data_IF_347258795561
#
_entry.id   IF_347258795561
#
_cell.length_a   1.000
_cell.length_b   1.000
_cell.length_c   1.000
_cell.angle_alpha   90.00
_cell.angle_beta   90.00
_cell.angle_gamma   90.00
#
_symmetry.space_group_name_H-M   'P 1'
#
loop_
_entity.id
_entity.type
_entity.pdbx_description
1 polymer ?
#
# COMPACT_ATOMS: atom_id res chain seq x y z
N UNK A 1 -26.67 21.91 -30.12
CA UNK A 1 -26.68 20.52 -28.75
C UNK A 1 -26.98 20.05 -28.80
N UNK A 2 -26.14 18.47 -28.89
CA UNK A 2 -26.51 17.14 -28.18
C UNK A 2 -26.36 17.03 -26.87
N UNK A 3 -27.14 16.41 -26.75
CA UNK A 3 -27.55 16.05 -25.43
C UNK A 3 -26.45 15.99 -24.44
N UNK A 4 -26.33 16.30 -23.11
CA UNK A 4 -25.17 15.22 -22.12
C UNK A 4 -25.41 14.39 -21.79
N UNK A 5 -25.19 13.10 -22.47
CA UNK A 5 -25.05 11.47 -21.83
C UNK A 5 -24.41 11.84 -20.79
N UNK A 6 -24.94 12.51 -19.11
CA UNK A 6 -24.53 11.35 -18.38
C UNK A 6 -25.48 10.24 -18.45
N UNK A 7 -24.85 9.18 -18.44
CA UNK A 7 -25.86 7.98 -18.63
C UNK A 7 -26.73 7.80 -17.19
N UNK A 8 -27.90 7.80 -17.92
CA UNK A 8 -29.03 7.52 -16.76
C UNK A 8 -28.59 5.83 -16.09
N UNK A 9 -27.69 5.69 -15.58
CA UNK A 9 -27.72 4.19 -15.22
C UNK A 9 -28.83 3.16 -14.82
N UNK A 10 -29.33 2.53 -15.51
CA UNK A 10 -30.82 1.62 -14.79
C UNK A 10 -30.62 0.41 -14.81
N UNK A 11 -29.98 0.98 -12.96
CA UNK A 11 -29.24 -0.48 -12.02
C UNK A 11 -31.35 -1.04 -11.64
N UNK A 12 -32.09 -0.97 -12.41
CA UNK A 12 -33.12 -1.52 -11.80
C UNK A 12 -33.54 -2.93 -12.30
N UNK A 13 -32.32 -3.83 -12.41
CA UNK A 13 -32.53 -5.22 -12.28
C UNK A 13 -32.04 -5.41 -10.63
N UNK A 14 -30.86 -4.38 -10.12
CA UNK A 14 -30.68 -4.86 -8.33
C UNK A 14 -32.04 -4.43 -7.71
N UNK A 15 -31.99 -4.76 -6.33
CA UNK A 15 -33.28 -5.38 -5.20
C UNK A 15 -34.38 -5.76 -5.81
N UNK A 16 -34.32 -6.13 -6.93
CA UNK A 16 -35.78 -7.34 -7.22
C UNK A 16 -35.41 -8.37 -6.26
N UNK A 17 -34.44 -9.21 -6.54
CA UNK A 17 -34.20 -9.92 -6.28
C UNK A 17 -34.91 -10.63 -4.30
N UNK A 18 -35.20 -12.18 -4.74
CA UNK A 18 -36.37 -12.30 -3.05
C UNK A 18 -35.15 -12.18 -1.66
N UNK A 19 -35.73 -11.80 -0.17
CA UNK A 19 -34.67 -11.48 0.41
C UNK A 19 -33.82 -12.99 0.80
N UNK A 20 -34.40 -14.05 0.34
CA UNK A 20 -33.78 -15.56 0.93
C UNK A 20 -32.61 -15.54 -0.01
N UNK A 21 -32.78 -15.09 -1.25
CA UNK A 21 -32.06 -15.40 -1.92
C UNK A 21 -30.65 -14.28 -2.06
N UNK A 22 -31.21 -13.14 -1.54
CA UNK A 22 -29.92 -12.08 -0.96
C UNK A 22 -28.81 -12.29 -0.10
N UNK A 23 -29.85 -13.23 1.10
CA UNK A 23 -29.08 -13.77 2.27
C UNK A 23 -27.93 -15.07 1.84
N UNK A 24 -28.59 -15.84 0.87
CA UNK A 24 -27.65 -17.07 -0.04
C UNK A 24 -26.61 -16.23 -0.80
N UNK A 25 -27.03 -15.48 -1.51
CA UNK A 25 -26.11 -14.12 -1.89
C UNK A 25 -24.59 -14.00 -0.64
N UNK A 26 -24.99 -13.27 -0.02
CA UNK A 26 -24.39 -12.62 1.08
C UNK A 26 -23.61 -13.72 1.70
N UNK A 27 -24.39 -14.90 2.24
CA UNK A 27 -23.59 -16.03 2.73
C UNK A 27 -22.68 -16.67 2.05
N UNK A 28 -22.80 -16.77 0.39
CA UNK A 28 -21.68 -17.22 -0.52
C UNK A 28 -20.75 -16.33 -0.52
N UNK A 29 -20.61 -15.07 -0.53
CA UNK A 29 -19.82 -13.83 -0.40
C UNK A 29 -18.58 -13.91 0.45
N UNK A 30 -19.58 -14.43 1.39
CA UNK A 30 -18.46 -14.50 3.02
C UNK A 30 -17.82 -15.91 3.17
N UNK A 31 -18.39 -16.92 2.60
CA UNK A 31 -17.73 -18.35 2.67
C UNK A 31 -16.74 -18.26 1.71
N UNK A 32 -17.00 -17.60 0.02
CA UNK A 32 -15.84 -17.17 -0.73
C UNK A 32 -14.77 -17.10 -0.33
N UNK A 33 -14.96 -15.87 0.39
CA UNK A 33 -13.84 -14.55 0.94
C UNK A 33 -13.02 -15.52 2.04
N UNK A 34 -13.75 -16.19 2.94
CA UNK A 34 -13.15 -16.84 4.14
C UNK A 34 -12.07 -17.90 3.18
N UNK A 35 -12.57 -18.71 2.08
CA UNK A 35 -12.28 -20.25 1.47
C UNK A 35 -10.96 -18.89 0.92
N UNK A 36 -10.96 -18.11 -0.15
CA UNK A 36 -9.91 -17.38 -0.27
C UNK A 36 -8.97 -16.83 0.62
N UNK A 37 -9.18 -16.37 1.80
CA UNK A 37 -8.34 -16.24 2.73
C UNK A 37 -7.57 -17.11 3.76
N UNK A 38 -8.50 -18.03 3.93
CA UNK A 38 -7.52 -19.20 4.72
C UNK A 38 -6.65 -20.13 3.19
N UNK A 39 -6.79 -20.02 2.19
CA UNK A 39 -6.31 -20.48 1.01
C UNK A 39 -4.65 -19.59 0.86
N UNK A 40 -4.90 -18.53 1.07
CA UNK A 40 -4.14 -17.11 0.65
C UNK A 40 -2.90 -17.46 1.61
N UNK A 41 -3.15 -17.52 3.06
CA UNK A 41 -2.52 -17.32 4.12
C UNK A 41 -1.70 -19.13 3.79
N UNK A 42 -2.00 -20.57 3.44
CA UNK A 42 -1.36 -21.29 3.50
C UNK A 42 -0.73 -21.04 2.00
N UNK A 43 -1.40 -20.39 0.81
CA UNK A 43 -0.17 -20.30 -0.19
C UNK A 43 1.07 -19.16 -0.04
N UNK A 44 0.97 -18.46 1.18
CA UNK A 44 1.85 -17.32 1.13
C UNK A 44 3.16 -17.84 2.23
N UNK A 45 2.42 -19.08 3.02
CA UNK A 45 3.52 -20.07 3.49
C UNK A 45 4.36 -20.77 2.67
N UNK A 46 3.86 -21.31 1.73
CA UNK A 46 4.62 -21.99 0.70
C UNK A 46 5.52 -20.82 -0.66
N UNK A 47 5.01 -20.51 -1.21
CA UNK A 47 6.02 -19.80 -1.76
C UNK A 47 6.75 -18.83 -1.38
N UNK A 48 6.70 -18.11 -0.28
CA UNK A 48 7.75 -17.73 0.93
C UNK A 48 8.72 -18.20 1.08
N UNK A 49 8.54 -20.19 1.49
CA UNK A 49 9.12 -20.67 2.02
C UNK A 49 10.23 -21.30 0.47
N UNK A 50 9.33 -21.41 -0.78
CA UNK A 50 9.78 -22.16 -2.03
C UNK A 50 10.95 -20.97 -2.13
N UNK A 51 10.84 -19.68 -2.38
CA UNK A 51 11.94 -18.21 -2.20
C UNK A 51 13.30 -18.16 -1.87
N UNK A 52 12.41 -18.85 -0.54
CA UNK A 52 13.35 -19.18 0.64
C UNK A 52 14.52 -20.42 0.31
N UNK A 53 14.59 -21.46 -0.79
CA UNK A 53 14.73 -22.93 -0.54
C UNK A 53 14.49 -23.77 0.61
N UNK A 54 13.25 -23.37 0.96
CA UNK A 54 13.12 -24.30 2.09
C UNK A 54 11.08 -24.66 1.90
N UNK A 55 10.85 -25.86 2.66
CA UNK A 55 9.57 -26.50 2.45
C UNK A 55 8.95 -26.05 3.30
N UNK A 56 7.74 -25.81 2.77
CA UNK A 56 6.38 -25.13 3.22
C UNK A 56 6.09 -26.22 4.02
N UNK A 57 4.39 -25.47 5.10
CA UNK A 57 3.59 -26.65 5.35
C UNK A 57 3.42 -27.87 4.65
N UNK A 58 3.69 -28.87 4.94
CA UNK A 58 3.70 -30.37 4.86
C UNK A 58 3.05 -31.38 5.63
N UNK A 59 2.20 -31.15 6.27
CA UNK A 59 1.62 -31.71 7.56
C UNK A 59 0.19 -32.12 7.81
N UNK A 60 -0.44 -30.94 7.65
CA UNK A 60 -1.90 -31.12 8.16
C UNK A 60 -2.75 -30.74 7.06
N UNK A 61 -3.10 -32.38 6.75
CA UNK A 61 -3.94 -32.48 5.37
C UNK A 61 -3.58 -32.64 3.84
N UNK A 62 -3.85 -32.74 2.78
CA UNK A 62 -2.87 -32.77 1.74
C UNK A 62 -2.42 -31.41 1.47
N UNK A 63 -1.23 -31.85 1.22
CA UNK A 63 -0.18 -30.24 0.90
C UNK A 63 -0.07 -29.66 1.92
N UNK A 64 -0.36 -29.92 3.40
CA UNK A 64 -0.85 -29.36 4.60
C UNK A 64 -1.52 -27.92 4.06
N UNK A 65 -2.86 -28.44 3.34
CA UNK A 65 -3.59 -27.29 2.70
C UNK A 65 -4.87 -26.95 4.03
N UNK A 66 -4.59 -27.70 5.19
CA UNK A 66 -5.35 -27.17 6.48
C UNK A 66 -5.06 -26.73 8.02
N UNK A 67 -3.60 -26.19 7.56
CA UNK A 67 -3.22 -25.74 8.62
C UNK A 67 -3.87 -24.59 8.61
N UNK A 68 -4.30 -23.27 8.02
CA UNK A 68 -4.85 -22.06 8.37
C UNK A 68 -5.96 -22.67 9.90
N UNK A 69 -6.69 -23.56 8.97
CA UNK A 69 -7.93 -23.93 9.80
C UNK A 69 -8.11 -24.29 11.02
N UNK A 70 -6.70 -25.43 11.38
CA UNK A 70 -6.23 -25.79 12.54
C UNK A 70 -5.70 -24.71 13.49
N UNK A 71 -5.10 -23.16 12.34
CA UNK A 71 -4.77 -22.10 13.02
C UNK A 71 -6.32 -21.56 13.56
N UNK A 72 -7.09 -21.59 12.87
CA UNK A 72 -8.29 -20.73 13.38
C UNK A 72 -8.67 -21.24 14.45
N UNK A 73 -9.23 -22.69 14.52
CA UNK A 73 -9.63 -23.06 15.78
C UNK A 73 -8.76 -23.10 16.90
N UNK A 74 -7.13 -23.43 16.43
CA UNK A 74 -6.07 -22.87 17.88
C UNK A 74 -6.66 -21.56 18.49
N UNK A 75 -6.77 -20.24 18.14
CA UNK A 75 -7.25 -19.44 18.36
C UNK A 75 -8.49 -19.05 18.56
N UNK A 76 -9.82 -19.87 18.23
CA UNK A 76 -10.87 -19.91 19.23
C UNK A 76 -10.50 -20.34 20.61
N UNK A 77 -9.59 -21.45 20.60
CA UNK A 77 -9.50 -22.04 21.81
C UNK A 77 -8.67 -21.34 23.10
N UNK A 78 -7.70 -20.48 22.57
CA UNK A 78 -6.87 -19.90 23.23
C UNK A 78 -7.40 -18.75 24.40
N UNK A 79 -6.82 -19.15 25.04
CA UNK A 79 -7.21 -17.72 25.89
C UNK A 79 -7.54 -16.46 25.73
N UNK A 80 -8.22 -15.91 25.90
CA UNK A 80 -8.91 -14.41 25.43
C UNK A 80 -8.61 -13.43 26.99
N UNK A 81 -7.73 -12.83 26.88
CA UNK A 81 -6.77 -11.64 28.15
C UNK A 81 -7.47 -10.51 27.65
N UNK A 82 -7.96 -9.72 28.76
CA UNK A 82 -7.94 -8.49 28.75
C UNK A 82 -7.28 -7.73 30.03
N UNK A 83 -6.65 -6.83 28.97
CA UNK A 83 -5.56 -6.07 29.82
C UNK A 83 -6.36 -5.03 30.84
N UNK A 84 -5.88 -4.86 32.05
CA UNK A 84 -6.05 -4.47 33.33
C UNK A 84 -6.48 -2.76 33.06
N UNK A 85 -5.36 -2.03 32.19
CA UNK A 85 -5.24 -0.79 32.18
C UNK A 85 -6.02 -0.40 30.97
N UNK A 86 -6.53 -1.36 30.27
CA UNK A 86 -7.58 -1.24 28.79
C UNK A 86 -8.75 -0.90 29.09
N UNK A 87 -9.11 0.16 28.07
CA UNK A 87 -10.46 0.77 28.02
C UNK A 87 -11.06 -1.05 27.75
N UNK A 88 -12.62 -0.96 28.27
CA UNK A 88 -12.89 -2.51 28.08
C UNK A 88 -14.18 -2.17 26.81
N UNK A 89 -14.67 -1.15 26.13
CA UNK A 89 -15.51 -0.92 25.47
C UNK A 89 -14.64 -0.75 24.23
N UNK A 90 -14.17 0.05 24.26
CA UNK A 90 -13.21 0.26 22.53
C UNK A 90 -12.51 -0.62 22.35
N UNK A 91 -11.72 -1.65 23.70
CA UNK A 91 -10.68 -2.80 23.59
C UNK A 91 -11.20 -4.01 22.86
N UNK A 92 -12.81 -3.91 23.22
CA UNK A 92 -13.46 -5.19 22.50
C UNK A 92 -14.33 -4.87 21.20
N UNK A 93 -14.49 -3.43 20.60
CA UNK A 93 -15.37 -3.08 19.65
C UNK A 93 -14.30 -2.57 18.74
N UNK A 94 -13.36 -2.39 18.95
CA UNK A 94 -12.25 -2.20 17.82
C UNK A 94 -12.04 -3.45 16.52
N UNK A 95 -11.41 -4.80 17.12
CA UNK A 95 -11.75 -5.34 16.14
C UNK A 95 -12.54 -5.90 14.90
N UNK A 96 -13.72 -5.40 15.84
CA UNK A 96 -15.30 -5.66 15.28
C UNK A 96 -15.51 -4.47 14.26
N UNK A 97 -15.02 -3.34 14.55
CA UNK A 97 -14.90 -2.09 13.58
C UNK A 97 -13.94 -2.17 12.24
N UNK A 98 -12.95 -2.73 12.73
CA UNK A 98 -11.73 -3.51 11.24
C UNK A 98 -12.55 -4.71 10.74
N UNK A 99 -12.71 -5.43 11.25
CA UNK A 99 -13.52 -6.60 10.23
C UNK A 99 -14.61 -6.51 9.72
N UNK A 100 -15.72 -5.66 10.06
CA UNK A 100 -17.03 -5.05 9.42
C UNK A 100 -16.78 -4.88 8.44
N UNK A 101 -16.23 -3.63 8.01
CA UNK A 101 -15.76 -2.67 6.60
C UNK A 101 -15.19 -3.41 5.75
N UNK A 102 -14.44 -4.59 5.87
CA UNK A 102 -13.29 -5.59 5.04
C UNK A 102 -14.71 -6.19 4.59
N UNK A 103 -15.41 -6.82 5.60
CA UNK A 103 -16.55 -7.76 4.56
C UNK A 103 -17.31 -7.08 3.78
N UNK A 104 -17.96 -5.67 4.39
CA UNK A 104 -18.94 -5.10 3.59
C UNK A 104 -18.61 -4.89 2.18
N UNK A 105 -16.83 -4.39 2.19
CA UNK A 105 -16.53 -4.04 0.67
C UNK A 105 -16.81 -4.96 -0.29
N UNK A 106 -17.09 -6.37 -0.58
CA UNK A 106 -17.20 -7.44 -0.82
C UNK A 106 -18.77 -7.12 -1.99
N UNK A 107 -19.68 -6.74 -1.38
CA UNK A 107 -20.93 -6.71 -1.70
C UNK A 107 -20.74 -6.01 -3.03
N UNK A 108 -20.35 -4.75 -3.57
CA UNK A 108 -20.10 -3.96 -4.42
C UNK A 108 -19.00 -4.69 -5.76
N UNK A 109 -19.10 -5.74 -5.01
CA UNK A 109 -17.65 -6.02 -6.91
C UNK A 109 -18.70 -7.29 -7.56
N UNK A 110 -18.30 -6.85 -8.58
CA UNK A 110 -18.87 -8.12 -9.95
C UNK A 110 -18.07 -9.21 -10.26
N UNK A 111 -18.58 -10.75 -9.86
CA UNK A 111 -18.17 -11.75 -10.24
C UNK A 111 -18.22 -11.98 -11.48
N UNK A 112 -19.66 -11.38 -12.13
CA UNK A 112 -19.65 -11.76 -13.45
C UNK A 112 -20.92 -10.33 -14.10
N UNK A 113 -21.48 -11.20 -15.54
CA UNK A 113 -22.21 -9.97 -16.29
C UNK A 113 -23.50 -9.64 -15.88
N UNK A 114 -23.67 -8.32 -15.74
CA UNK A 114 -25.29 -7.95 -15.61
C UNK A 114 -25.98 -9.03 -16.19
N UNK A 115 -25.85 -8.98 -17.33
CA UNK A 115 -26.94 -9.61 -18.41
C UNK A 115 -26.66 -11.20 -18.34
N UNK A 116 -26.10 -11.80 -17.64
CA UNK A 116 -25.74 -13.48 -17.62
C UNK A 116 -26.25 -13.88 -16.75
N UNK A 117 -27.79 -13.68 -16.60
CA UNK A 117 -28.08 -14.33 -15.51
C UNK A 117 -28.21 -15.74 -14.77
N UNK A 118 -27.45 -16.30 -13.97
CA UNK A 118 -27.25 -17.64 -13.61
C UNK A 118 -28.63 -17.97 -12.92
N UNK A 119 -28.88 -18.85 -13.15
CA UNK A 119 -30.00 -19.70 -12.42
C UNK A 119 -29.95 -20.41 -11.70
N UNK A 120 -30.12 -19.84 -10.32
CA UNK A 120 -30.22 -20.40 -8.64
C UNK A 120 -31.15 -20.81 -8.43
N UNK A 121 -31.23 -21.87 -8.41
CA UNK A 121 -32.80 -22.84 -8.12
C UNK A 121 -33.93 -22.13 -8.76
N UNK A 122 -34.09 -21.87 -10.33
CA UNK A 122 -34.92 -21.84 -11.26
C UNK A 122 -35.15 -19.76 -11.02
N UNK A 123 -34.52 -19.56 -10.21
CA UNK A 123 -34.42 -17.52 -10.19
C UNK A 123 -33.56 -17.44 -10.79
N UNK A 124 -33.42 -16.65 -12.14
CA UNK A 124 -32.69 -15.65 -12.86
C UNK A 124 -31.72 -14.73 -12.02
N UNK A 125 -30.40 -14.79 -11.64
CA UNK A 125 -29.89 -13.58 -10.73
C UNK A 125 -28.36 -13.21 -11.48
N UNK A 126 -28.19 -12.13 -11.11
CA UNK A 126 -26.61 -11.31 -11.19
C UNK A 126 -25.82 -12.08 -10.41
N UNK A 127 -24.24 -12.12 -11.20
CA UNK A 127 -23.47 -12.62 -9.94
C UNK A 127 -22.80 -11.66 -9.20
N UNK A 128 -23.56 -10.59 -8.55
CA UNK A 128 -23.63 -9.55 -7.71
C UNK A 128 -24.32 -9.03 -6.75
N UNK A 129 -23.93 -8.89 -5.50
CA UNK A 129 -24.94 -9.07 -4.27
C UNK A 129 -25.62 -7.63 -4.24
N UNK A 130 -25.05 -6.51 -4.40
CA UNK A 130 -26.09 -5.35 -4.77
C UNK A 130 -25.00 -4.20 -5.77
N UNK A 131 -25.74 -3.67 -6.39
CA UNK A 131 -24.78 -2.40 -7.32
C UNK A 131 -25.37 -1.04 -6.46
N UNK A 132 -24.46 0.10 -7.14
CA UNK A 132 -24.41 1.34 -6.42
C UNK A 132 -23.50 2.67 -7.27
N UNK A 133 -24.82 3.48 -7.62
CA UNK A 133 -24.48 4.69 -8.63
C UNK A 133 -23.01 5.11 -7.54
N UNK A 134 -22.82 5.12 -6.29
CA UNK A 134 -21.65 5.36 -5.65
C UNK A 134 -21.08 4.32 -5.21
N UNK A 135 -20.67 3.15 -5.50
CA UNK A 135 -20.21 1.87 -5.49
C UNK A 135 -18.54 2.00 -4.99
N UNK A 136 -17.93 2.97 -5.40
CA UNK A 136 -16.98 2.67 -5.46
C UNK A 136 -16.29 4.36 -4.23
N UNK A 137 -17.04 4.92 -3.93
CA UNK A 137 -17.08 6.20 -2.54
C UNK A 137 -17.69 5.33 -1.36
N UNK A 138 -18.43 4.21 -1.92
CA UNK A 138 -18.45 3.25 -0.64
C UNK A 138 -17.23 2.29 -0.08
N UNK A 139 -16.45 1.38 -1.33
CA UNK A 139 -15.44 1.23 -1.19
C UNK A 139 -14.15 2.23 -0.05
N UNK A 140 -14.04 3.31 -0.81
CA UNK A 140 -13.40 4.50 0.25
C UNK A 140 -13.56 4.42 1.62
N UNK A 141 -14.92 4.87 1.51
CA UNK A 141 -15.89 4.73 3.38
C UNK A 141 -15.46 3.21 4.09
N UNK A 142 -16.10 2.10 3.68
CA UNK A 142 -15.14 1.03 4.12
C UNK A 142 -13.82 0.68 4.69
N UNK A 143 -12.81 1.58 3.66
CA UNK A 143 -11.70 1.88 4.47
C UNK A 143 -11.33 1.99 4.86
N UNK A 144 -11.46 3.58 4.72
CA UNK A 144 -12.02 4.63 5.95
C UNK A 144 -11.90 4.17 7.72
N UNK A 145 -12.95 3.78 7.30
CA UNK A 145 -13.51 2.89 8.65
C UNK A 145 -12.79 1.97 9.67
N UNK A 146 -12.11 0.78 8.72
CA UNK A 146 -11.04 0.18 8.72
C UNK A 146 -9.85 0.34 9.51
N UNK A 147 -9.33 1.76 9.22
CA UNK A 147 -8.53 2.37 9.80
C UNK A 147 -8.80 2.40 11.22
N UNK A 148 -9.75 3.37 11.62
CA UNK A 148 -10.01 3.35 13.27
C UNK A 148 -10.24 2.44 13.53
N UNK A 149 -10.70 1.31 13.10
CA UNK A 149 -10.28 0.37 13.99
C UNK A 149 -8.89 -0.32 14.42
N UNK A 150 -8.26 0.24 13.67
CA UNK A 150 -6.65 0.08 14.05
C UNK A 150 -6.42 0.94 14.83
N UNK A 151 -6.52 2.42 14.99
CA UNK A 151 -6.44 3.61 15.82
C UNK A 151 -6.80 3.17 17.73
N UNK A 152 -8.26 2.93 17.74
CA UNK A 152 -8.91 2.47 18.40
C UNK A 152 -8.04 1.67 19.27
N UNK A 153 -8.01 0.29 18.67
CA UNK A 153 -6.94 -0.80 19.04
C UNK A 153 -5.89 0.25 19.91
N UNK A 154 -4.86 0.44 18.83
CA UNK A 154 -3.84 0.96 19.66
C UNK A 154 -3.94 2.18 20.96
N UNK A 155 -4.68 2.95 21.43
CA UNK A 155 -5.27 3.75 22.49
C UNK A 155 -5.77 2.90 23.19
N UNK A 156 -7.31 2.17 23.20
CA UNK A 156 -7.82 1.48 24.18
C UNK A 156 -6.83 0.21 24.35
N UNK A 157 -5.90 -0.07 24.49
CA UNK A 157 -4.71 -0.86 24.70
C UNK A 157 -4.41 -0.59 26.50
N UNK A 158 -4.48 1.12 26.51
CA UNK A 158 -3.93 1.65 27.85
C UNK A 158 -2.04 1.52 28.24
N UNK A 159 -1.31 1.44 26.84
CA UNK A 159 0.35 1.64 26.81
C UNK A 159 0.33 2.52 25.78
N UNK A 160 1.43 3.12 26.22
CA UNK A 160 2.16 4.07 24.81
C UNK A 160 2.92 3.61 24.01
N UNK A 161 3.44 2.45 23.95
CA UNK A 161 3.61 1.57 22.93
C UNK A 161 2.77 1.04 21.29
N UNK A 162 1.79 0.08 21.94
CA UNK A 162 0.67 0.06 20.63
C UNK A 162 -0.01 1.58 20.35
N UNK A 163 -0.24 2.37 21.14
CA UNK A 163 -0.55 3.65 20.60
C UNK A 163 0.70 5.06 19.82
N UNK A 164 1.59 4.33 19.49
CA UNK A 164 2.98 5.27 18.71
C UNK A 164 2.49 4.41 17.77
N UNK A 165 2.34 3.05 17.87
CA UNK A 165 2.20 1.94 16.56
C UNK A 165 1.29 2.27 15.46
N UNK A 166 -0.02 2.24 16.31
CA UNK A 166 -1.14 2.58 15.61
C UNK A 166 -1.60 4.12 15.26
N UNK A 167 -0.79 4.95 15.72
CA UNK A 167 -0.93 6.74 15.41
C UNK A 167 -0.17 6.93 13.88
N UNK A 168 1.32 5.87 13.61
CA UNK A 168 2.09 5.63 12.83
C UNK A 168 1.13 5.22 11.38
N UNK A 169 0.31 4.24 11.86
CA UNK A 169 -0.28 3.39 10.75
C UNK A 169 -1.09 3.69 10.45
N UNK A 170 -2.30 4.82 11.25
CA UNK A 170 -3.24 5.41 10.53
C UNK A 170 -2.51 6.69 9.82
N UNK A 171 -1.55 7.74 10.39
CA UNK A 171 -0.83 8.35 9.49
C UNK A 171 -0.32 7.90 7.95
N UNK A 172 -0.16 6.61 7.95
CA UNK A 172 0.61 6.34 7.20
C UNK A 172 -0.96 5.65 5.78
N UNK A 173 -1.90 4.76 6.44
CA UNK A 173 -2.76 4.15 5.60
C UNK A 173 -3.75 5.89 4.86
N UNK A 174 -4.00 6.70 6.05
CA UNK A 174 -4.82 7.91 5.42
C UNK A 174 -3.66 8.35 4.30
N UNK A 175 -2.92 8.98 4.00
CA UNK A 175 -1.83 8.97 3.15
C UNK A 175 -1.69 8.66 1.90
N UNK A 176 -1.89 7.76 1.53
CA UNK A 176 -2.14 6.18 0.85
C UNK A 176 -3.19 6.20 0.60
N UNK A 177 -4.36 6.41 1.21
CA UNK A 177 -5.97 6.64 0.64
C UNK A 177 -6.29 8.04 -0.10
N UNK A 178 -5.24 8.92 0.16
CA UNK A 178 -5.38 10.41 -0.52
C UNK A 178 -5.07 9.77 -1.91
N UNK A 179 -3.76 9.20 -1.74
CA UNK A 179 -2.93 8.81 -3.20
C UNK A 179 -3.87 8.12 -3.95
N UNK A 180 -4.77 6.92 -3.51
CA UNK A 180 -5.65 6.15 -4.18
C UNK A 180 -6.55 6.85 -4.82
N UNK A 181 -7.32 7.75 -3.34
CA UNK A 181 -8.50 8.24 -4.28
C UNK A 181 -8.31 9.25 -5.45
N UNK A 182 -7.25 9.85 -5.87
CA UNK A 182 -6.55 10.86 -7.04
C UNK A 182 -6.24 9.37 -8.11
N UNK A 183 -5.73 8.19 -8.00
CA UNK A 183 -5.77 7.51 -8.86
C UNK A 183 -7.02 7.12 -9.57
N UNK A 184 -8.39 6.70 -8.56
CA UNK A 184 -9.35 6.52 -8.94
C UNK A 184 -10.19 7.29 -9.43
N UNK A 185 -9.84 8.58 -9.57
CA UNK A 185 -10.70 10.03 -9.81
C UNK A 185 -10.39 9.68 -11.54
N UNK A 186 -9.33 9.35 -11.94
CA UNK A 186 -8.92 9.45 -12.73
C UNK A 186 -9.20 8.15 -13.99
N UNK A 187 -9.93 7.41 -13.20
CA UNK A 187 -10.44 5.94 -13.89
C UNK A 187 -12.22 6.69 -14.35
N UNK A 188 -12.70 7.13 -13.02
CA UNK A 188 -13.89 7.58 -12.94
C UNK A 188 -14.45 8.85 -14.41
N UNK A 189 -13.49 9.55 -14.52
CA UNK A 189 -12.96 10.68 -15.24
C UNK A 189 -13.44 9.83 -17.25
N UNK A 190 -12.80 8.74 -17.19
CA UNK A 190 -12.15 7.71 -18.25
C UNK A 190 -14.32 7.03 -18.34
N UNK A 191 -14.46 6.42 -17.38
CA UNK A 191 -15.65 5.12 -17.39
C UNK A 191 -16.86 6.16 -17.72
N UNK A 192 -16.96 6.98 -16.81
CA UNK A 192 -18.04 8.49 -16.55
C UNK A 192 -19.22 7.54 -15.40
N UNK A 193 -18.98 6.83 -15.08
CA UNK A 193 -19.64 5.96 -13.71
C UNK A 193 -18.29 5.87 -12.56
N UNK A 194 -19.38 6.01 -11.45
CA UNK A 194 -18.83 5.10 -10.27
C UNK A 194 -19.19 3.96 -9.83
N UNK A 195 -20.23 3.71 -10.72
CA UNK A 195 -20.66 2.09 -10.21
C UNK A 195 -19.78 1.28 -10.62
N UNK A 196 -19.31 0.04 -10.43
CA UNK A 196 -18.25 -1.02 -10.33
C UNK A 196 -18.71 -2.11 -11.44
N UNK A 197 -20.41 -2.26 -11.78
CA UNK A 197 -20.59 -3.00 -12.81
C UNK A 197 -20.19 -2.24 -14.42
N UNK A 198 -20.64 -1.05 -13.74
CA UNK A 198 -20.76 -0.04 -15.23
C UNK A 198 -18.91 0.17 -15.68
N UNK A 199 -18.07 0.45 -14.89
CA UNK A 199 -16.67 0.52 -15.18
C UNK A 199 -16.17 -0.94 -15.91
N UNK A 200 -16.75 -2.12 -15.53
CA UNK A 200 -16.17 -2.99 -16.02
C UNK A 200 -16.80 -3.09 -17.12
N UNK A 201 -18.76 -2.91 -17.65
CA UNK A 201 -18.90 -2.50 -18.90
C UNK A 201 -18.05 -1.74 -20.21
N UNK A 202 -17.72 -1.06 -19.36
CA UNK A 202 -16.64 0.06 -20.48
C UNK A 202 -15.45 -0.40 -21.02
N UNK A 203 -14.86 -1.27 -20.23
CA UNK A 203 -13.73 -2.11 -20.11
C UNK A 203 -14.21 -2.85 -21.33
N UNK A 204 -14.69 -2.81 -22.53
CA UNK A 204 -14.83 -3.73 -23.52
C UNK A 204 -13.87 -3.68 -24.74
N UNK A 205 -13.27 -2.18 -24.75
CA UNK A 205 -12.56 -2.17 -25.98
C UNK A 205 -11.01 -2.88 -25.25
N UNK A 206 -10.90 -1.82 -24.66
CA UNK A 206 -9.41 -1.71 -23.74
C UNK A 206 -9.29 -2.01 -22.12
N UNK A 207 -8.55 -2.78 -21.71
CA UNK A 207 -8.44 -2.56 -19.97
C UNK A 207 -7.68 -1.38 -19.54
N UNK A 208 -8.14 -0.48 -18.89
CA UNK A 208 -7.99 0.60 -18.22
C UNK A 208 -6.14 0.54 -17.43
N UNK A 209 -5.45 -0.84 -17.32
CA UNK A 209 -4.02 -0.91 -17.33
C UNK A 209 -3.19 -0.41 -18.20
N UNK A 210 -3.98 -0.49 -19.85
CA UNK A 210 -2.83 0.26 -20.54
C UNK A 210 -3.56 1.58 -20.62
N UNK A 211 -4.71 1.85 -20.85
CA UNK A 211 -5.16 3.68 -20.69
C UNK A 211 -4.70 4.39 -20.16
N UNK A 212 -4.47 4.17 -18.58
CA UNK A 212 -4.58 4.51 -17.35
C UNK A 212 -3.16 3.90 -16.29
N UNK A 213 -2.21 3.62 -17.13
CA UNK A 213 -1.04 3.45 -16.68
C UNK A 213 -0.57 3.79 -15.68
N UNK A 214 -0.28 5.03 -15.31
CA UNK A 214 0.41 5.62 -14.07
C UNK A 214 -0.79 5.77 -12.91
N UNK A 215 -2.01 5.87 -13.23
CA UNK A 215 -3.14 5.88 -11.77
C UNK A 215 -3.21 4.13 -11.72
N UNK A 216 -2.76 2.98 -12.72
CA UNK A 216 -2.51 1.53 -12.33
C UNK A 216 -1.08 1.44 -11.30
N UNK A 217 0.12 1.99 -11.47
CA UNK A 217 0.94 1.87 -11.20
C UNK A 217 1.01 2.89 -9.41
N UNK A 218 0.20 3.74 -9.76
CA UNK A 218 0.10 4.78 -8.09
C UNK A 218 -0.83 3.53 -7.40
N UNK A 219 -2.17 3.38 -7.80
CA UNK A 219 -2.77 2.30 -7.44
C UNK A 219 -2.18 1.14 -6.99
N UNK A 220 -1.17 -0.15 -7.57
CA UNK A 220 -0.46 -0.78 -7.29
C UNK A 220 0.60 -0.60 -5.98
N UNK A 221 1.04 0.80 -6.09
CA UNK A 221 1.92 0.98 -4.80
C UNK A 221 1.12 1.73 -3.46
N UNK A 222 0.18 2.13 -3.42
CA UNK A 222 -0.80 2.42 -2.74
C UNK A 222 -2.31 1.21 -2.11
N UNK A 223 -2.59 0.38 -2.83
CA UNK A 223 -2.88 -1.12 -2.29
C UNK A 223 -2.20 -1.68 -1.36
N UNK A 224 -0.44 -1.43 -1.41
CA UNK A 224 0.45 -2.61 -0.65
C UNK A 224 0.23 -1.28 0.46
N UNK A 225 0.34 0.32 0.27
CA UNK A 225 0.00 1.35 1.83
C UNK A 225 -0.59 1.02 3.03
N UNK A 226 -1.55 0.75 1.99
CA UNK A 226 -3.46 0.86 2.78
C UNK A 226 -3.50 -1.31 3.43
N UNK A 227 -2.77 -1.95 2.67
CA UNK A 227 -3.13 -3.67 3.41
C UNK A 227 -1.92 -3.52 4.47
N UNK A 228 -1.02 -2.48 4.78
CA UNK A 228 0.43 -2.44 5.87
C UNK A 228 0.92 -4.16 5.55
N UNK A 229 1.08 -4.68 4.38
CA UNK A 229 2.14 -5.41 4.08
C UNK A 229 3.23 -5.14 3.79
N UNK A 230 4.50 -6.15 4.27
CA UNK A 230 5.74 -5.98 3.40
C UNK A 230 6.04 -5.46 2.06
N UNK A 231 6.91 -4.43 1.83
CA UNK A 231 7.71 -3.96 2.84
C UNK A 231 6.95 -2.48 3.02
N UNK A 232 5.45 -2.25 3.20
CA UNK A 232 4.94 -0.90 3.82
C UNK A 232 4.21 -1.46 5.42
N UNK A 233 5.05 -2.82 6.10
CA UNK A 233 4.61 -2.94 7.22
C UNK A 233 5.48 -2.11 7.99
N UNK A 234 4.43 -1.42 8.80
CA UNK A 234 4.82 -0.55 10.00
C UNK A 234 4.30 -0.78 11.35
N UNK A 235 2.64 -1.31 11.53
CA UNK A 235 1.78 -1.96 12.35
C UNK A 235 2.15 -3.09 13.15
N UNK A 236 3.23 -4.18 12.29
CA UNK A 236 3.45 -4.95 12.75
C UNK A 236 4.67 -5.42 12.93
N UNK A 237 5.81 -4.16 12.25
CA UNK A 237 6.67 -3.92 12.26
C UNK A 237 7.81 -4.59 13.71
N UNK A 238 8.46 -5.92 13.89
CA UNK A 238 8.86 -5.91 15.03
C UNK A 238 10.47 -5.74 15.03
N UNK A 239 10.52 -4.77 14.49
CA UNK A 239 12.54 -4.21 14.22
C UNK A 239 12.25 -3.10 14.46
N UNK A 240 11.39 -2.38 14.70
CA UNK A 240 10.76 -0.54 14.79
C UNK A 240 9.88 -0.55 16.79
N UNK A 241 8.97 0.20 16.40
CA UNK A 241 8.71 0.71 17.58
C UNK A 241 7.61 -0.59 17.86
N UNK A 242 7.76 -1.40 18.14
CA UNK A 242 6.29 -2.29 19.10
C UNK A 242 5.44 -2.71 18.30
N UNK A 243 4.86 -4.09 17.49
CA UNK A 243 3.81 -4.14 16.64
C UNK A 243 2.47 -3.51 17.02
N UNK A 244 2.36 -1.88 16.96
CA UNK A 244 0.84 -1.68 17.19
C UNK A 244 -0.28 -2.92 18.25
N UNK A 245 -0.71 -3.15 17.41
CA UNK A 245 -2.42 -3.28 18.03
C UNK A 245 -2.14 -5.36 18.23
N UNK A 246 -1.24 -5.53 17.67
CA UNK A 246 -0.48 -7.16 18.12
C UNK A 246 -0.15 -7.50 19.54
N UNK A 247 0.16 -6.60 20.04
CA UNK A 247 1.29 -7.06 21.38
C UNK A 247 0.31 -7.63 22.59
N UNK A 248 -1.06 -6.51 22.63
CA UNK A 248 -2.23 -7.04 23.65
C UNK A 248 -2.89 -8.01 23.67
N UNK A 249 -3.49 -7.49 22.48
CA UNK A 249 -4.47 -8.37 21.78
C UNK A 249 -4.16 -10.34 21.91
N UNK A 250 -5.36 -11.27 22.38
CA UNK A 250 -5.14 -12.51 22.42
C UNK A 250 -6.10 -12.91 21.57
N UNK A 251 -6.16 -14.78 21.08
CA UNK A 251 -7.48 -15.17 21.00
C UNK A 251 -8.45 -14.93 19.78
N UNK A 252 -9.04 -15.14 20.16
CA UNK A 252 -10.07 -14.36 18.58
C UNK A 252 -10.42 -12.88 18.17
N UNK A 253 -9.83 -12.02 19.68
CA UNK A 253 -9.84 -10.50 19.04
C UNK A 253 -9.06 -10.46 18.06
N UNK A 254 -7.53 -10.93 18.31
CA UNK A 254 -5.98 -10.70 17.87
C UNK A 254 -6.13 -11.50 16.08
N UNK A 255 -7.12 -12.76 16.59
CA UNK A 255 -7.59 -13.28 14.91
C UNK A 255 -8.58 -12.56 13.82
N UNK A 256 -9.16 -11.60 14.62
CA UNK A 256 -10.14 -10.95 14.06
C UNK A 256 -9.35 -9.73 13.32
N UNK A 257 -8.26 -8.95 13.81
CA UNK A 257 -7.51 -8.14 13.33
C UNK A 257 -6.87 -8.65 12.08
N UNK A 258 -5.74 -9.88 12.10
CA UNK A 258 -5.29 -10.33 10.78
C UNK A 258 -6.28 -11.18 9.95
N UNK A 259 -7.52 -11.00 10.78
CA UNK A 259 -8.81 -11.55 9.52
C UNK A 259 -8.78 -10.65 8.44
N UNK A 260 -9.62 -9.32 9.29
CA UNK A 260 -10.07 -7.78 8.60
C UNK A 260 -8.13 -7.58 7.67
N UNK A 261 -7.38 -7.50 7.82
CA UNK A 261 -6.20 -6.95 6.93
C UNK A 261 -5.77 -8.34 6.20
N UNK A 262 -6.07 -9.33 5.71
CA UNK A 262 -6.02 -10.57 4.75
C UNK A 262 -7.55 -10.14 4.04
N UNK A 263 -8.36 -9.98 4.39
CA UNK A 263 -9.75 -9.42 3.92
C UNK A 263 -9.87 -8.44 2.93
N UNK A 264 -8.75 -7.41 3.82
CA UNK A 264 -9.15 -6.38 3.15
C UNK A 264 -7.82 -6.45 1.38
N UNK A 265 -6.77 -6.96 2.04
CA UNK A 265 -5.59 -7.29 0.91
C UNK A 265 -6.40 -8.31 -0.37
N UNK A 266 -7.54 -9.38 -0.14
CA UNK A 266 -8.55 -9.60 -0.85
C UNK A 266 -9.20 -8.70 -1.73
N UNK A 267 -9.96 -7.37 -0.84
CA UNK A 267 -10.95 -6.62 -1.38
C UNK A 267 -9.80 -5.89 -1.99
N UNK A 268 -8.94 -4.98 -1.80
CA UNK A 268 -7.71 -4.49 -2.75
C UNK A 268 -7.14 -5.09 -4.27
N UNK A 269 -7.11 -6.41 -3.87
CA UNK A 269 -6.94 -6.92 -5.29
C UNK A 269 -8.07 -7.30 -5.97
N UNK A 270 -9.60 -7.14 -5.40
CA UNK A 270 -10.40 -7.79 -6.06
C UNK A 270 -10.71 -5.88 -6.63
N UNK A 271 -10.90 -5.20 -6.13
CA UNK A 271 -10.92 -3.58 -7.09
C UNK A 271 -9.65 -3.41 -7.38
N UNK A 272 -8.73 -3.80 -7.22
CA UNK A 272 -8.06 -3.57 -8.78
C UNK A 272 -8.33 -4.47 -10.04
N UNK A 273 -8.95 -5.43 -10.01
CA UNK A 273 -9.08 -6.42 -10.79
C UNK A 273 -10.21 -5.70 -11.66
N UNK A 274 -11.21 -5.04 -11.02
CA UNK A 274 -12.65 -4.39 -11.16
C UNK A 274 -12.45 -2.93 -12.29
N UNK A 275 -11.13 -2.21 -11.76
CA UNK A 275 -10.88 -1.57 -12.10
C UNK A 275 -9.98 -1.19 -13.08
N UNK A 276 -8.78 -1.87 -13.11
CA UNK A 276 -7.99 -1.81 -14.40
C UNK A 276 -7.76 -2.54 -15.17
N UNK A 277 -8.19 -4.14 -14.54
CA UNK A 277 -7.82 -5.80 -15.45
C UNK A 277 -8.87 -6.14 -16.04
N UNK A 278 -10.07 -5.92 -16.26
CA UNK A 278 -11.53 -5.98 -16.97
C UNK A 278 -12.26 -6.75 -16.08
N UNK A 279 -12.12 -6.90 -14.85
CA UNK A 279 -13.11 -7.30 -13.73
C UNK A 279 -13.07 -8.96 -14.29
N UNK A 280 -14.31 -9.26 -14.07
CA UNK A 280 -14.60 -10.90 -14.80
C UNK A 280 -14.34 -10.68 -16.31
N UNK A 281 -14.17 -9.99 -17.34
CA UNK A 281 -13.90 -10.53 -18.42
C UNK A 281 -12.60 -11.25 -18.74
N UNK A 282 -12.86 -12.17 -19.89
CA UNK A 282 -11.67 -13.00 -20.68
C UNK A 282 -10.66 -12.17 -20.29
N UNK A 283 -9.22 -12.69 -20.45
CA UNK A 283 -7.80 -11.17 -21.17
C UNK A 283 -7.88 -11.42 -22.72
N UNK A 284 -7.56 -10.62 -22.96
CA UNK A 284 -6.85 -10.61 -24.63
C UNK A 284 -5.91 -11.59 -24.51
N UNK A 285 -5.57 -12.54 -25.38
CA UNK A 285 -6.51 -12.32 -26.62
C UNK A 285 -7.35 -13.25 -26.79
N UNK A 286 -7.67 -14.14 -25.34
CA UNK A 286 -8.88 -15.50 -24.77
C UNK A 286 -9.86 -15.36 -25.67
N UNK A 287 -10.69 -13.48 -25.26
CA UNK A 287 -11.42 -13.35 -25.65
C UNK A 287 -11.75 -13.14 -27.34
N UNK A 288 -11.19 -12.87 -28.04
CA UNK A 288 -11.07 -12.58 -29.26
C UNK A 288 -11.00 -14.26 -30.18
N UNK A 289 -10.48 -14.87 -29.07
CA UNK A 289 -10.44 -16.59 -30.11
C UNK A 289 -11.79 -17.45 -29.40
N UNK A 290 -12.31 -16.97 -28.47
CA UNK A 290 -13.13 -17.78 -27.68
C UNK A 290 -14.23 -16.91 -27.39
N UNK A 291 -15.11 -16.89 -28.04
CA UNK A 291 -17.08 -16.08 -27.70
C UNK A 291 -16.96 -16.69 -26.66
N UNK A 292 -17.22 -17.74 -26.17
CA UNK A 292 -17.79 -18.64 -25.02
C UNK A 292 -17.14 -18.61 -23.41
N UNK A 293 -15.66 -18.02 -23.83
CA UNK A 293 -15.03 -17.43 -22.92
C UNK A 293 -15.86 -16.38 -21.45
N UNK A 294 -16.76 -16.03 -22.01
CA UNK A 294 -17.44 -14.75 -21.31
C UNK A 294 -18.74 -15.13 -20.89
N UNK A 295 -18.69 -16.75 -20.76
CA UNK A 295 -20.27 -16.90 -20.58
C UNK A 295 -20.47 -17.79 -19.50
N UNK A 296 -21.62 -17.77 -18.65
CA UNK A 296 -21.92 -19.08 -17.79
C UNK A 296 -21.08 -18.80 -16.22
N UNK A 297 -20.53 -20.09 -16.33
CA UNK A 297 -19.74 -19.80 -14.86
C UNK A 297 -18.20 -18.83 -14.97
N UNK A 298 -17.55 -18.95 -16.31
CA UNK A 298 -16.26 -18.78 -16.87
C UNK A 298 -15.73 -17.58 -16.48
N UNK A 299 -16.81 -16.22 -16.48
CA UNK A 299 -16.53 -15.10 -16.06
C UNK A 299 -15.84 -14.82 -14.38
N UNK A 300 -16.29 -15.85 -13.52
CA UNK A 300 -15.93 -15.85 -12.16
C UNK A 300 -14.45 -16.73 -12.14
N UNK A 301 -13.95 -17.94 -13.07
CA UNK A 301 -12.72 -18.07 -13.18
C UNK A 301 -11.72 -16.78 -13.19
N UNK A 302 -12.20 -16.24 -14.58
CA UNK A 302 -11.20 -15.11 -14.73
C UNK A 302 -11.33 -14.01 -13.73
N UNK A 303 -12.26 -13.85 -12.70
CA UNK A 303 -11.89 -13.10 -12.02
C UNK A 303 -11.27 -13.36 -10.93
N UNK A 304 -11.34 -15.13 -10.23
CA UNK A 304 -10.23 -15.29 -9.63
C UNK A 304 -9.00 -15.73 -9.77
N UNK A 305 -8.59 -15.72 -10.95
CA UNK A 305 -7.67 -15.89 -11.59
C UNK A 305 -6.91 -14.94 -10.88
N UNK A 306 -7.44 -13.60 -11.88
CA UNK A 306 -6.75 -12.45 -11.62
C UNK A 306 -6.60 -11.66 -10.38
N UNK A 307 -7.23 -12.19 -8.94
CA UNK A 307 -7.42 -12.09 -7.89
C UNK A 307 -6.13 -12.73 -7.35
N UNK A 308 -6.03 -13.70 -7.82
CA UNK A 308 -5.04 -15.09 -7.11
C UNK A 308 -3.66 -14.62 -8.10
N UNK A 309 -3.80 -14.18 -9.07
CA UNK A 309 -2.18 -13.53 -9.52
C UNK A 309 -2.17 -12.43 -8.56
N UNK A 310 -3.22 -10.91 -8.24
CA UNK A 310 -2.77 -10.44 -7.45
C UNK A 310 -2.19 -10.54 -5.76
N UNK A 311 -2.84 -11.35 -5.56
CA UNK A 311 -2.86 -12.28 -4.25
C UNK A 311 -0.92 -12.52 -4.02
N UNK A 312 -0.83 -13.46 -5.08
CA UNK A 312 0.91 -13.80 -5.52
C UNK A 312 1.70 -12.70 -5.41
N UNK A 313 1.03 -11.69 -6.25
CA UNK A 313 2.34 -10.40 -6.16
C UNK A 313 2.26 -9.73 -5.17
N UNK A 314 1.58 -9.81 -4.28
CA UNK A 314 1.70 -9.38 -2.75
C UNK A 314 2.90 -10.31 -2.12
N UNK A 315 2.43 -11.94 -2.17
CA UNK A 315 3.28 -12.82 -1.67
C UNK A 315 4.68 -12.66 -2.26
N UNK A 316 5.02 -12.21 -3.50
CA UNK A 316 5.72 -11.82 -4.21
C UNK A 316 7.00 -10.58 -3.76
N UNK A 317 6.01 -9.52 -3.30
CA UNK A 317 6.55 -8.12 -2.95
C UNK A 317 7.55 -8.57 -1.69
N UNK A 318 6.50 -9.71 -0.61
CA UNK A 318 7.00 -9.97 0.48
C UNK A 318 8.54 -10.93 0.63
N UNK A 319 8.47 -11.40 -0.14
CA UNK A 319 9.68 -12.76 -0.52
C UNK A 319 10.47 -11.66 -0.95
N UNK A 320 10.82 -10.53 -1.58
CA UNK A 320 12.06 -9.68 -2.36
C UNK A 320 12.13 -8.71 -1.99
N UNK A 321 11.27 -7.68 -1.02
CA UNK A 321 11.23 -6.77 -1.16
C UNK A 321 12.06 -6.24 0.82
N UNK A 322 12.86 -5.60 0.76
CA UNK A 322 13.50 -5.06 2.33
C UNK A 322 12.19 -4.12 3.10
N UNK A 323 12.06 -4.49 3.80
CA UNK A 323 11.11 -3.38 4.90
C UNK A 323 11.60 -1.31 4.44
N UNK A 324 10.80 -0.96 3.99
CA UNK A 324 11.24 0.75 4.14
C UNK A 324 10.79 1.60 5.20
N UNK A 325 11.75 2.23 5.64
CA UNK A 325 11.32 2.93 6.79
C UNK A 325 10.14 4.14 7.05
N UNK A 326 9.30 4.42 8.14
CA UNK A 326 8.45 5.25 7.60
C UNK A 326 8.44 6.69 7.67
N UNK A 327 9.47 7.31 7.56
CA UNK A 327 9.93 8.56 7.00
C UNK A 327 10.07 8.89 5.63
N UNK A 328 10.79 7.63 4.84
CA UNK A 328 11.14 7.19 3.67
C UNK A 328 9.66 6.80 2.40
N UNK A 329 8.79 6.35 3.55
CA UNK A 329 7.51 5.65 3.18
C UNK A 329 6.58 7.29 2.82
N UNK A 330 6.57 8.11 4.26
CA UNK A 330 6.01 9.50 3.56
C UNK A 330 5.90 10.25 2.94
N UNK A 331 7.21 10.14 2.95
CA UNK A 331 8.10 10.94 1.91
C UNK A 331 7.25 10.79 0.27
N UNK A 332 7.43 9.39 0.18
CA UNK A 332 7.06 8.46 -1.14
C UNK A 332 5.83 8.98 -1.40
N UNK A 333 4.82 8.82 -0.42
CA UNK A 333 3.27 9.30 -0.65
C UNK A 333 3.18 10.62 -0.71
N UNK A 334 3.57 11.63 0.06
CA UNK A 334 3.31 13.22 -0.15
C UNK A 334 4.32 13.87 -0.85
N UNK A 335 5.05 13.41 -1.68
CA UNK A 335 5.74 14.11 -2.92
C UNK A 335 6.20 13.27 -3.83
N UNK A 336 5.66 12.41 -3.95
CA UNK A 336 5.54 11.68 -5.26
C UNK A 336 4.24 11.12 -5.92
N UNK A 337 3.74 10.59 -4.86
CA UNK A 337 2.59 9.84 -5.48
C UNK A 337 1.32 10.41 -5.19
N UNK A 338 1.08 11.90 -4.41
CA UNK A 338 0.29 12.68 -4.50
C UNK A 338 0.50 13.60 -5.67
N UNK A 339 1.45 14.12 -5.68
CA UNK A 339 1.71 15.42 -6.71
C UNK A 339 1.69 14.32 -8.21
N UNK A 340 2.52 13.47 -8.75
CA UNK A 340 1.71 12.98 -9.48
C UNK A 340 0.84 12.30 -10.41
N UNK A 341 -0.23 11.67 -9.00
CA UNK A 341 -1.90 10.98 -9.28
C UNK A 341 -1.92 12.85 -9.49
N UNK A 342 -2.02 13.91 -9.41
CA UNK A 342 -2.86 14.92 -9.61
C UNK A 342 -2.60 15.85 -10.85
N UNK A 343 -1.38 15.85 -11.10
CA UNK A 343 -0.90 16.04 -12.15
C UNK A 343 -1.44 14.83 -13.85
N UNK A 344 -1.79 13.21 -13.67
CA UNK A 344 -2.27 12.63 -14.48
C UNK A 344 -3.68 12.57 -14.31
N UNK A 345 -4.06 13.03 -13.15
CA UNK A 345 -5.53 13.40 -13.08
C UNK A 345 -6.15 14.47 -14.06
N UNK A 346 -5.38 15.82 -13.83
CA UNK A 346 -5.59 16.98 -14.89
C UNK A 346 -5.49 16.45 -16.54
N UNK A 347 -4.06 16.25 -16.55
CA UNK A 347 -3.72 15.38 -18.02
C UNK A 347 -4.67 14.31 -18.55
N UNK A 348 -5.51 13.17 -17.83
CA UNK A 348 -6.67 12.33 -18.10
C UNK A 348 -8.01 13.77 -18.64
N UNK A 349 -8.26 14.49 -17.59
CA UNK A 349 -9.50 16.12 -17.97
C UNK A 349 -9.29 16.22 -18.85
N UNK A 350 -7.96 16.72 -19.13
CA UNK A 350 -7.57 17.75 -20.20
C UNK A 350 -7.75 16.98 -21.51
N UNK A 351 -7.20 15.46 -21.92
CA UNK A 351 -7.20 14.58 -22.85
C UNK A 351 -9.12 14.15 -23.02
N UNK A 352 -9.31 14.11 -21.83
CA UNK A 352 -11.07 13.93 -21.89
C UNK A 352 -12.27 15.42 -22.62
N UNK A 353 -11.62 16.69 -22.06
CA UNK A 353 -12.26 17.67 -22.50
C UNK A 353 -12.42 17.77 -24.17
N UNK A 354 -10.68 17.69 -24.70
CA UNK A 354 -10.14 18.00 -26.08
C UNK A 354 -10.80 16.73 -26.62
N UNK A 355 -11.64 15.69 -26.35
CA UNK A 355 -12.27 14.14 -27.04
C UNK A 355 -13.27 14.87 -27.54
N UNK A 356 -14.23 15.32 -26.33
CA UNK A 356 -15.48 15.80 -26.38
C UNK A 356 -15.76 17.05 -27.18
N UNK A 357 -14.83 17.99 -27.12
CA UNK A 357 -14.90 19.05 -28.40
C UNK A 357 -15.03 18.40 -29.25
N UNK A 358 -14.76 17.18 -29.90
CA UNK A 358 -14.54 16.36 -31.36
C UNK A 358 -12.90 16.72 -31.86
N UNK A 359 -12.25 17.12 -31.17
CA UNK A 359 -10.46 16.98 -31.64
C UNK A 359 -10.26 15.76 -32.00
N UNK A 360 -9.78 15.68 -32.91
CA UNK A 360 -8.90 14.53 -33.35
C UNK A 360 -7.85 13.45 -32.55
N UNK A 361 -7.86 12.56 -32.40
CA UNK A 361 -6.59 11.67 -31.62
C UNK A 361 -5.43 11.73 -31.78
N UNK A 362 -4.83 12.38 -32.92
CA UNK A 362 -3.46 12.69 -33.29
C UNK A 362 -3.58 13.69 -32.64
N UNK A 363 -4.60 15.15 -32.87
CA UNK A 363 -4.21 16.20 -32.35
C UNK A 363 -4.30 16.07 -30.96
N UNK A 364 -5.23 15.59 -30.25
CA UNK A 364 -4.96 15.34 -28.85
C UNK A 364 -3.41 14.49 -27.92
N UNK A 365 -2.99 13.92 -29.11
CA UNK A 365 -1.76 13.30 -29.00
C UNK A 365 -0.90 14.29 -28.96
N UNK A 366 -0.68 15.33 -29.96
CA UNK A 366 0.41 16.06 -30.01
C UNK A 366 -0.16 17.07 -29.33
N UNK A 367 -1.24 17.15 -28.41
CA UNK A 367 -1.44 18.77 -28.28
C UNK A 367 -0.76 18.62 -26.29
N UNK A 368 -1.12 17.16 -25.93
CA UNK A 368 -0.84 16.34 -24.81
C UNK A 368 0.74 16.33 -24.75
N UNK A 369 1.47 15.52 -25.72
CA UNK A 369 2.41 15.04 -25.65
C UNK A 369 3.61 16.41 -25.93
N UNK A 370 2.73 17.46 -26.50
CA UNK A 370 3.60 18.91 -26.43
C UNK A 370 3.83 19.88 -25.07
N UNK A 371 2.82 19.50 -24.28
CA UNK A 371 2.70 20.13 -23.19
C UNK A 371 3.75 18.87 -21.99
N UNK A 372 3.19 18.09 -21.68
CA UNK A 372 4.11 17.14 -21.71
C UNK A 372 5.73 16.97 -21.71
N UNK A 373 6.33 17.18 -23.09
CA UNK A 373 7.64 17.60 -23.30
C UNK A 373 7.69 19.08 -22.96
N UNK A 374 7.12 20.67 -23.51
CA UNK A 374 7.59 21.70 -22.52
C UNK A 374 7.59 21.13 -21.45
N UNK A 375 6.90 20.79 -20.51
CA UNK A 375 6.96 20.77 -18.74
C UNK A 375 8.50 19.92 -18.53
N UNK A 376 8.62 19.08 -19.43
CA UNK A 376 10.00 18.03 -18.80
C UNK A 376 10.96 18.95 -19.13
N UNK A 377 10.73 19.62 -20.56
CA UNK A 377 12.18 20.98 -20.55
C UNK A 377 12.14 21.79 -20.11
N UNK A 378 11.48 22.45 -19.50
CA UNK A 378 11.26 23.32 -18.41
C UNK A 378 11.54 23.39 -17.00
N UNK A 379 11.61 21.45 -16.38
CA UNK A 379 12.18 21.26 -15.75
C UNK A 379 13.43 21.03 -15.72
N UNK A 380 14.46 20.70 -16.77
CA UNK A 380 15.45 19.98 -17.62
C UNK A 380 16.53 21.61 -17.58
N UNK A 381 15.69 22.58 -17.64
CA UNK A 381 15.81 24.30 -17.95
C UNK A 381 16.21 24.55 -16.44
N UNK A 382 15.02 24.48 -15.46
CA UNK A 382 14.94 24.67 -13.94
C UNK A 382 16.46 23.69 -13.31
N UNK A 383 16.36 22.31 -13.78
CA UNK A 383 17.36 21.52 -12.82
C UNK A 383 19.00 21.98 -13.51
N UNK A 384 18.91 22.54 -14.80
CA UNK A 384 20.33 22.89 -14.69
C UNK A 384 20.46 24.48 -14.40
N UNK A 385 19.73 25.36 -14.09
CA UNK A 385 19.81 26.67 -13.52
C UNK A 385 19.77 26.42 -11.70
N UNK A 386 19.13 25.51 -11.22
CA UNK A 386 19.34 24.99 -10.13
C UNK A 386 20.73 24.54 -9.51
N UNK A 387 21.38 23.63 -10.57
CA UNK A 387 22.85 23.08 -10.61
C UNK A 387 23.51 24.08 -10.30
N UNK A 388 23.54 25.11 -11.10
CA UNK A 388 24.48 26.25 -11.57
C UNK A 388 24.41 27.27 -10.24
N UNK A 389 22.87 27.29 -9.55
CA UNK A 389 22.73 27.95 -8.71
C UNK A 389 23.50 27.41 -7.50
N UNK A 390 23.39 25.77 -6.84
CA UNK A 390 23.91 25.20 -6.33
C UNK A 390 25.51 25.21 -6.43
N UNK A 391 26.18 24.89 -7.80
CA UNK A 391 27.76 25.29 -8.13
C UNK A 391 28.00 26.72 -7.65
N UNK A 392 27.35 27.86 -7.69
CA UNK A 392 27.40 29.15 -7.47
C UNK A 392 27.58 29.19 -5.84
N UNK A 393 26.49 28.60 -5.18
CA UNK A 393 26.60 28.73 -3.71
C UNK A 393 27.78 27.62 -3.48
N UNK A 394 28.23 26.55 -4.03
CA UNK A 394 29.40 25.85 -3.57
C UNK A 394 30.52 26.72 -3.56
N UNK A 395 30.56 27.45 -4.94
CA UNK A 395 31.73 28.56 -4.68
C UNK A 395 31.93 29.39 -3.71
N UNK A 396 30.62 29.99 -2.91
CA UNK A 396 30.96 30.76 -2.08
C UNK A 396 31.23 30.00 -0.92
N UNK A 397 31.31 28.80 -0.31
CA UNK A 397 31.44 27.95 0.47
C UNK A 397 30.57 28.21 1.82
N UNK A 398 30.71 27.48 2.74
CA UNK A 398 29.70 27.07 4.12
C UNK A 398 30.15 28.63 5.00
N UNK A 399 29.38 28.96 5.24
CA UNK A 399 29.77 30.19 6.55
C UNK A 399 30.79 29.85 7.56
N UNK A 400 31.46 30.25 7.44
CA UNK A 400 32.34 29.75 8.94
C UNK A 400 31.89 29.43 9.83
N UNK A 401 31.70 28.10 10.94
CA UNK A 401 31.27 27.89 11.95
C UNK A 401 31.73 28.59 13.27
N UNK A 402 30.28 29.69 13.64
CA UNK A 402 30.68 30.54 14.72
C UNK A 402 30.49 29.69 15.90
N UNK A 403 31.86 29.13 16.68
CA UNK A 403 31.21 28.16 17.94
C UNK A 403 30.36 29.12 19.12
N UNK A 404 30.16 29.98 19.50
CA UNK A 404 29.32 31.02 20.21
C UNK A 404 28.47 31.99 19.48
N UNK A 405 27.85 31.36 18.28
CA UNK A 405 26.40 32.82 17.77
C UNK A 405 25.53 32.54 18.84
N UNK A 406 25.49 31.84 19.94
CA UNK A 406 24.46 31.80 20.89
C UNK A 406 24.68 32.31 22.00
N UNK A 407 26.24 32.39 22.47
CA UNK A 407 26.30 33.15 23.70
C UNK A 407 26.71 32.00 24.37
N UNK A 408 26.80 30.54 24.43
CA UNK A 408 27.48 29.16 25.10
C UNK A 408 28.23 28.36 24.31
N UNK A 409 29.05 27.76 23.88
CA UNK A 409 29.60 26.88 23.23
C UNK A 409 29.29 25.68 22.66
N UNK A 410 28.88 25.71 21.75
CA UNK A 410 27.91 24.62 20.41
C UNK A 410 28.75 23.82 19.61
N UNK A 411 29.21 22.43 19.95
CA UNK A 411 29.32 21.34 19.02
C UNK A 411 29.02 21.94 17.67
N UNK A 412 30.22 21.32 16.65
CA UNK A 412 29.98 21.41 15.40
C UNK A 412 29.36 20.25 14.89
N UNK A 413 28.67 20.44 14.15
CA UNK A 413 27.93 19.11 12.97
C UNK A 413 28.78 18.46 12.52
N UNK A 414 28.73 17.28 11.62
CA UNK A 414 29.12 16.58 11.31
C UNK A 414 29.73 17.64 10.00
N UNK A 415 31.35 17.65 9.07
CA UNK A 415 31.30 18.14 8.10
C UNK A 415 31.29 19.84 8.32
N UNK A 416 31.35 20.13 9.70
CA UNK A 416 31.66 21.87 10.19
C UNK A 416 32.90 21.50 10.72
N UNK A 417 34.08 22.51 10.39
CA UNK A 417 35.80 22.48 10.79
C UNK A 417 35.23 23.77 11.96
N UNK A 418 35.89 23.70 13.04
CA UNK A 418 35.95 24.76 13.92
C UNK A 418 37.28 26.02 13.45
N UNK A 419 37.16 27.18 13.62
CA UNK A 419 38.22 28.11 13.50
C UNK A 419 39.07 28.07 14.11
N UNK A 420 40.72 28.35 13.65
CA UNK A 420 41.55 28.20 13.61
C UNK A 420 42.10 29.46 14.86
N UNK A 421 41.77 28.66 16.47
CA UNK A 421 42.44 29.40 17.66
C UNK A 421 43.53 30.01 17.53
N UNK A 422 43.27 31.23 18.11
CA UNK A 422 44.53 31.99 18.41
C UNK A 422 45.80 31.57 19.14
N UNK A 423 47.07 30.86 18.94
CA UNK A 423 47.48 30.00 19.54
C UNK A 423 48.58 31.45 20.71
N UNK A 424 47.56 31.62 22.00
CA UNK A 424 48.27 32.45 23.08
C UNK A 424 50.25 31.92 23.08
N UNK A 425 50.74 33.01 23.27
CA UNK A 425 51.96 32.34 23.91
C UNK A 425 52.16 32.18 24.59
N UNK A 426 53.00 30.85 25.21
CA UNK A 426 53.19 30.57 26.46
C UNK A 426 53.59 31.45 27.66
N UNK A 427 53.40 31.81 28.92
CA UNK A 427 53.99 32.68 29.30
C UNK A 427 54.73 31.48 30.63
N UNK A 428 56.05 31.45 30.56
CA UNK A 428 56.74 30.46 31.49
C UNK A 428 57.32 29.37 30.40
N UNK A 429 58.72 29.93 29.79
CA UNK A 429 59.58 28.49 30.00
C UNK A 429 60.10 28.08 31.65
N UNK A 430 59.61 27.01 31.82
CA UNK A 430 60.88 26.47 33.10
C UNK A 430 61.44 25.83 32.84
N UNK A 431 62.21 26.22 33.63
CA UNK A 431 63.86 25.30 33.37
C UNK A 431 62.91 23.96 34.34
N UNK A 432 64.02 22.88 33.45
CA UNK A 432 63.85 21.59 33.58
C UNK A 432 64.89 21.03 34.66
N UNK A 433 64.44 21.44 36.02
CA UNK A 433 65.61 20.72 37.21
C UNK A 433 65.67 19.12 36.63
N UNK A 434 67.24 18.68 36.39
CA UNK A 434 67.25 17.58 36.12
C UNK A 434 67.44 16.68 37.46
N UNK A 435 66.80 15.90 38.49
CA UNK A 435 67.65 14.87 39.40
C UNK A 435 67.74 13.63 38.46
N UNK A 436 68.83 13.07 38.33
CA UNK A 436 69.29 11.91 38.71
C UNK A 436 70.95 11.86 38.46
N UNK A 437 71.15 11.22 39.36
CA UNK A 437 72.58 10.52 39.24
C UNK A 437 72.74 9.62 38.25
N UNK A 438 73.84 9.33 38.54
CA UNK A 438 75.14 8.42 37.89
C UNK A 438 74.47 7.08 37.87
N UNK A 439 75.18 6.01 37.36
CA UNK A 439 74.29 4.48 37.47
C UNK A 439 73.08 3.75 37.20
N UNK A 440 72.66 3.60 36.08
CA UNK A 440 71.70 2.18 35.66
C UNK A 440 72.48 2.14 34.24
N UNK A 441 72.96 0.90 33.54
CA UNK A 441 72.84 0.55 32.46
C UNK A 441 72.03 0.11 31.56
N UNK A 442 71.76 0.26 30.47
CA UNK A 442 70.46 -0.38 30.05
C UNK A 442 71.04 -1.21 28.83
N UNK A 443 71.43 -2.68 29.06
CA UNK A 443 71.89 -3.23 28.05
C UNK A 443 71.49 -3.48 26.78
N UNK A 444 72.22 -3.25 25.45
CA UNK A 444 72.09 -3.70 23.75
C UNK A 444 72.98 -4.70 23.71
N UNK A 445 71.88 -5.72 23.35
CA UNK A 445 72.38 -6.84 22.21
C UNK A 445 70.58 -7.19 21.38
N UNK A 446 70.47 -7.22 20.25
CA UNK A 446 71.62 -7.81 18.60
C UNK A 446 70.74 -8.61 18.08
N UNK A 447 70.11 -7.97 16.85
CA UNK A 447 69.86 -8.65 16.12
C UNK A 447 69.61 -7.72 14.66
N UNK A 448 70.61 -7.87 13.59
CA UNK A 448 70.53 -7.25 12.05
C UNK A 448 69.94 -8.24 11.36
N UNK A 449 69.83 -7.95 10.47
CA UNK A 449 69.76 -9.01 8.72
C UNK A 449 68.27 -9.42 9.08
N UNK A 450 68.15 -9.80 7.40
CA UNK A 450 68.24 -9.83 6.22
C UNK A 450 66.75 -9.89 5.50
N UNK A 451 66.25 -9.61 4.28
CA UNK A 451 67.53 -8.28 3.09
C UNK A 451 66.40 -8.43 1.67
N UNK A 452 65.39 -9.37 1.21
CA UNK A 452 65.55 -9.61 0.06
C UNK A 452 63.11 -9.52 -0.31
#
# INVERSE_FOLDING_TARGET
>A
MTPTFLAAEDLSLFGRDPWWLIALKAVFCFAFLMVTVLFSIVWERKVVAWMQLRIGPNRHGPWGMLQSLADGIKLMLKEDVIVKRADKVVYVLAPIIAAIPAFMAIAVIPFGPSGNEVSIFGHRTTMQLTDLPIAMLYILACASVGIYGIVLAGWSSGSTYPLLGGLRSCAQMISYEIAMGAAFASVFLYSGSMSTSEIVAQQHDRWYIVLLPVSFIIYVVTMVGETNRAPFDMPESEGDLVGGFNTEYSSIKFALFMLAEYVNMVTVSAVSTTLFLGGWRAPWPVSTFWEGANHGWWPMLWFVIKVQLLLFFFIWLRGTLPRVRYDQLMKLGWKVLIPVSVVWLMLVATVRALRNDGHDFSKIVLYVGGAVVAVLLLSLVADVFRGRQEESAAEDGPPAFDPMAGGFPVPPLPGQTLPPVPRRRPRHERELVVSGGSDTESDRDGREDEGV
#
